data_IF_867567448965
#
_entry.id   IF_867567448965
#
_cell.length_a   1.000
_cell.length_b   1.000
_cell.length_c   1.000
_cell.angle_alpha   90.00
_cell.angle_beta   90.00
_cell.angle_gamma   90.00
#
_symmetry.space_group_name_H-M   'P 1'
#
loop_
_entity.id
_entity.type
_entity.pdbx_description
1 polymer ?
#
# COMPACT_ATOMS: atom_id res chain seq x y z
N UNK A 1 -15.83 -10.19 -9.56
CA UNK A 1 -15.63 -10.22 -7.88
C UNK A 1 -16.33 -10.50 -7.20
N UNK A 2 -16.25 -11.69 -6.88
CA UNK A 2 -16.79 -12.36 -5.71
C UNK A 2 -18.20 -11.97 -4.71
N UNK A 3 -18.07 -10.85 -4.04
CA UNK A 3 -18.24 -10.09 -2.89
C UNK A 3 -18.51 -9.02 -3.55
N UNK A 4 -19.94 -8.24 -3.17
CA UNK A 4 -20.39 -6.86 -3.40
C UNK A 4 -19.52 -5.92 -2.62
N UNK A 5 -19.39 -4.73 -2.80
CA UNK A 5 -19.10 -3.67 -1.80
C UNK A 5 -19.59 -3.30 -0.57
N UNK A 6 -20.72 -3.73 -0.76
CA UNK A 6 -21.59 -3.46 0.25
C UNK A 6 -21.14 -4.65 1.13
N UNK A 7 -20.82 -5.60 0.81
CA UNK A 7 -20.51 -7.06 1.40
C UNK A 7 -19.12 -6.77 2.13
N UNK A 8 -18.16 -6.11 0.84
CA UNK A 8 -16.87 -5.97 1.65
C UNK A 8 -16.61 -4.87 2.76
N UNK A 9 -17.36 -3.85 2.92
CA UNK A 9 -17.38 -2.81 3.79
C UNK A 9 -18.13 -3.49 4.99
N UNK A 10 -19.26 -4.37 5.12
CA UNK A 10 -19.40 -5.18 6.38
C UNK A 10 -18.22 -6.16 6.26
N UNK A 11 -17.44 -6.51 6.06
CA UNK A 11 -16.47 -7.42 5.92
C UNK A 11 -15.47 -6.55 6.73
N UNK A 12 -15.26 -5.36 6.37
CA UNK A 12 -14.25 -4.16 6.70
C UNK A 12 -14.82 -3.84 8.71
N UNK A 13 -16.27 -3.75 8.54
CA UNK A 13 -16.35 -3.40 10.23
C UNK A 13 -16.26 -4.64 10.94
N UNK A 14 -16.98 -5.68 10.49
CA UNK A 14 -16.71 -7.17 11.41
C UNK A 14 -15.62 -7.46 11.97
N UNK A 15 -14.84 -7.43 10.89
CA UNK A 15 -13.16 -7.85 11.11
C UNK A 15 -12.96 -6.87 11.98
N UNK A 16 -12.42 -6.03 11.62
CA UNK A 16 -12.25 -4.89 12.20
C UNK A 16 -12.59 -4.64 13.76
N UNK A 17 -13.85 -4.84 14.12
CA UNK A 17 -14.42 -5.40 15.64
C UNK A 17 -13.52 -6.56 16.14
N UNK A 18 -13.97 -7.70 15.69
CA UNK A 18 -13.47 -8.64 15.90
C UNK A 18 -11.96 -9.17 16.11
N UNK A 19 -11.44 -8.00 15.64
CA UNK A 19 -9.44 -8.17 15.56
C UNK A 19 -9.41 -7.60 17.19
N UNK A 20 -10.31 -6.36 16.93
CA UNK A 20 -10.40 -5.26 18.20
C UNK A 20 -10.51 -6.22 19.60
N UNK A 21 -11.25 -6.72 19.63
CA UNK A 21 -11.43 -8.15 20.57
C UNK A 21 -10.74 -9.05 20.90
N UNK A 22 -10.22 -9.62 19.90
CA UNK A 22 -9.38 -10.75 20.52
C UNK A 22 -7.99 -10.07 20.62
N UNK A 23 -7.39 -8.88 20.03
CA UNK A 23 -6.49 -7.98 21.01
C UNK A 23 -6.56 -8.18 22.27
N UNK A 24 -8.10 -7.56 22.51
CA UNK A 24 -7.65 -6.63 23.95
C UNK A 24 -8.21 -8.23 25.02
N UNK A 25 -8.41 -9.27 24.43
CA UNK A 25 -8.87 -10.18 24.93
C UNK A 25 -7.17 -11.26 25.54
N UNK A 26 -6.47 -11.24 24.61
CA UNK A 26 -4.95 -11.27 24.77
C UNK A 26 -4.38 -10.37 25.50
N UNK A 27 -4.80 -9.19 25.44
CA UNK A 27 -3.86 -8.10 26.11
C UNK A 27 -4.15 -8.55 27.86
N UNK A 28 -5.78 -8.82 27.94
CA UNK A 28 -6.84 -8.98 29.47
C UNK A 28 -5.67 -10.10 29.92
N UNK A 29 -5.74 -11.44 29.38
CA UNK A 29 -5.47 -12.46 29.45
C UNK A 29 -4.03 -12.37 30.08
N UNK A 30 -2.81 -11.37 29.27
CA UNK A 30 -1.54 -11.70 29.50
C UNK A 30 -1.07 -10.57 30.55
N UNK A 31 -2.02 -9.35 30.99
CA UNK A 31 -1.72 -8.23 31.93
C UNK A 31 -2.93 -8.10 33.13
N UNK A 32 -3.72 -8.68 33.22
CA UNK A 32 -5.30 -9.06 33.79
C UNK A 32 -6.01 -7.72 33.84
N UNK A 33 -5.64 -6.71 32.92
CA UNK A 33 -6.56 -5.37 32.71
C UNK A 33 -6.83 -5.25 31.41
N UNK A 34 -8.48 -5.04 31.15
CA UNK A 34 -8.91 -4.87 30.04
C UNK A 34 -8.23 -3.25 29.49
N UNK A 35 -7.26 -3.63 28.79
CA UNK A 35 -6.67 -2.03 27.88
C UNK A 35 -7.24 -2.19 26.55
N UNK A 36 -7.73 -0.86 26.20
CA UNK A 36 -8.08 -0.79 24.20
C UNK A 36 -6.29 -0.39 23.64
N UNK A 37 -5.56 -0.73 23.28
CA UNK A 37 -4.50 -1.02 22.70
C UNK A 37 -4.87 -0.44 21.33
N UNK A 38 -5.72 -0.67 20.54
CA UNK A 38 -5.94 -0.16 19.37
C UNK A 38 -5.74 1.53 19.16
N UNK A 39 -5.65 2.10 17.79
CA UNK A 39 -5.27 3.14 17.32
C UNK A 39 -6.37 4.13 17.61
N UNK A 40 -7.69 3.29 17.57
CA UNK A 40 -8.99 4.46 17.60
C UNK A 40 -9.03 4.13 19.50
N UNK A 41 -10.19 5.37 19.23
CA UNK A 41 -10.85 5.22 20.71
C UNK A 41 -12.05 3.91 20.94
N UNK A 42 -12.41 3.99 19.32
CA UNK A 42 -13.74 2.93 19.19
C UNK A 42 -13.14 1.48 19.15
N UNK A 43 -13.70 0.70 19.47
CA UNK A 43 -13.52 -0.85 19.27
C UNK A 43 -13.57 -1.17 18.17
N UNK A 44 -12.30 -0.89 17.41
CA UNK A 44 -12.11 -0.93 15.89
C UNK A 44 -10.97 -1.32 15.80
N UNK A 45 -10.02 -2.61 15.60
CA UNK A 45 -8.59 -2.74 14.39
C UNK A 45 -8.76 -2.55 13.12
N UNK A 46 -8.75 -1.50 12.51
CA UNK A 46 -9.08 -1.17 10.79
C UNK A 46 -7.62 -2.58 10.58
N UNK A 47 -6.92 -2.78 10.82
CA UNK A 47 -5.51 -3.89 10.11
C UNK A 47 -6.63 -5.10 9.67
N UNK A 48 -7.25 -5.51 10.65
CA UNK A 48 -8.23 -6.75 10.34
C UNK A 48 -8.81 -6.94 9.25
N UNK A 49 -9.51 -5.78 9.56
CA UNK A 49 -10.57 -5.44 8.03
C UNK A 49 -10.57 -4.73 7.10
N UNK A 50 -9.21 -4.40 6.94
CA UNK A 50 -8.52 -4.43 5.81
C UNK A 50 -7.75 -5.94 5.26
N UNK A 51 -7.30 -6.81 6.32
CA UNK A 51 -6.93 -7.68 5.49
C UNK A 51 -7.74 -8.84 5.20
N UNK A 52 -8.64 -8.77 6.04
CA UNK A 52 -10.20 -9.39 5.11
C UNK A 52 -11.07 -8.76 4.23
N UNK A 53 -10.59 -7.77 3.92
CA UNK A 53 -10.85 -7.16 2.87
C UNK A 53 -9.93 -7.87 1.33
N UNK A 54 -8.96 -7.19 1.56
CA UNK A 54 -7.41 -8.14 0.87
C UNK A 54 -7.82 -9.74 0.58
N UNK A 55 -8.69 -10.30 1.35
CA UNK A 55 -8.27 -11.59 1.41
C UNK A 55 -9.77 -11.56 0.39
N UNK A 56 -10.86 -11.28 0.17
CA UNK A 56 -11.80 -11.41 0.16
C UNK A 56 -12.16 -10.65 -1.52
N UNK A 57 -11.01 -9.73 -1.35
CA UNK A 57 -10.83 -9.54 -3.29
C UNK A 57 -9.74 -9.90 -4.20
N UNK A 58 -8.59 -10.77 -3.50
CA UNK A 58 -7.58 -11.32 -3.68
C UNK A 58 -6.95 -12.38 -3.74
N UNK A 59 -8.20 -12.94 -3.00
CA UNK A 59 -7.87 -14.93 -2.82
C UNK A 59 -9.06 -15.66 -3.13
N UNK A 60 -10.25 -15.34 -3.56
CA UNK A 60 -10.72 -15.73 -4.18
C UNK A 60 -10.65 -17.28 -4.54
N UNK A 61 -9.80 -17.32 -5.98
CA UNK A 61 -9.68 -17.39 -6.99
C UNK A 61 -8.90 -19.06 -6.57
N UNK A 62 -8.35 -19.01 -5.33
CA UNK A 62 -7.25 -20.05 -4.54
C UNK A 62 -7.62 -20.36 -3.56
N UNK A 63 -9.40 -20.35 -3.60
CA UNK A 63 -9.93 -21.76 -2.97
C UNK A 63 -10.20 -23.10 -3.14
N UNK A 64 -9.99 -23.07 -4.52
CA UNK A 64 -9.52 -24.42 -4.98
C UNK A 64 -8.11 -25.25 -4.57
N UNK A 65 -7.45 -24.02 -3.63
CA UNK A 65 -5.83 -24.76 -3.90
C UNK A 65 -5.94 -24.24 -2.34
N UNK A 66 -6.45 -24.88 -1.06
CA UNK A 66 -6.02 -24.06 0.50
C UNK A 66 -4.94 -23.52 0.94
N UNK A 67 -4.14 -24.97 0.21
CA UNK A 67 -2.08 -24.42 0.68
C UNK A 67 -1.90 -23.38 -0.01
N UNK A 68 -2.49 -22.89 -1.42
CA UNK A 68 -2.07 -21.69 -2.02
C UNK A 68 -2.64 -20.48 -1.71
N UNK A 69 -3.82 -20.19 -1.22
CA UNK A 69 -5.06 -19.76 -0.81
C UNK A 69 -4.10 -19.47 0.90
N UNK A 70 -3.84 -20.27 1.78
CA UNK A 70 -2.86 -19.92 3.22
C UNK A 70 -1.59 -19.32 3.06
N UNK A 71 -1.16 -19.94 2.08
CA UNK A 71 0.45 -18.92 1.36
C UNK A 71 0.07 -17.35 1.04
N UNK A 72 -0.99 -17.43 0.26
CA UNK A 72 -1.51 -15.68 -0.26
C UNK A 72 -2.07 -15.04 0.92
N UNK A 73 -2.55 -15.39 1.56
CA UNK A 73 -3.01 -15.10 2.79
C UNK A 73 -1.77 -14.32 4.22
N UNK A 74 -1.38 -15.19 4.35
CA UNK A 74 0.44 -14.84 4.61
C UNK A 74 0.85 -14.13 3.89
N UNK A 75 0.90 -13.90 3.09
CA UNK A 75 1.90 -12.92 2.32
C UNK A 75 1.50 -11.41 2.43
N UNK A 76 -0.11 -11.71 2.05
CA UNK A 76 -1.14 -10.25 1.92
C UNK A 76 -0.94 -9.27 2.85
N UNK A 77 -1.45 -10.24 4.15
CA UNK A 77 -1.75 -10.01 5.44
C UNK A 77 0.15 -9.44 6.40
N UNK A 78 1.14 -9.94 5.62
CA UNK A 78 2.19 -9.29 6.36
C UNK A 78 3.00 -8.49 5.73
N UNK A 79 2.58 -8.21 3.81
CA UNK A 79 3.00 -7.16 3.50
C UNK A 79 2.20 -5.84 4.12
N UNK A 80 0.76 -6.18 4.07
CA UNK A 80 -0.18 -5.18 4.77
C UNK A 80 0.53 -4.97 6.19
N UNK A 81 0.46 -5.61 7.28
CA UNK A 81 1.26 -5.71 8.67
C UNK A 81 2.37 -4.49 8.86
N UNK A 82 3.67 -4.76 7.52
CA UNK A 82 4.89 -4.36 7.21
C UNK A 82 4.63 -2.43 6.56
N UNK A 83 3.47 -2.36 6.10
CA UNK A 83 3.21 -1.32 5.39
C UNK A 83 2.85 -0.22 5.90
N UNK A 84 1.65 -0.29 6.88
CA UNK A 84 1.09 -0.24 8.10
C UNK A 84 1.78 0.56 9.43
N UNK A 85 2.73 -0.88 9.73
CA UNK A 85 3.65 -0.82 11.04
C UNK A 85 4.74 0.49 10.57
N UNK A 86 5.65 0.38 9.27
CA UNK A 86 6.32 1.28 9.00
C UNK A 86 6.03 2.65 8.80
N UNK A 87 4.40 2.83 8.11
CA UNK A 87 3.70 3.72 7.83
C UNK A 87 3.40 4.83 9.63
N UNK A 88 2.62 4.34 10.17
CA UNK A 88 2.50 4.56 11.61
C UNK A 88 3.86 5.11 12.38
N UNK A 89 5.02 3.93 12.45
CA UNK A 89 6.14 4.65 12.87
C UNK A 89 6.54 5.60 12.49
N UNK A 90 6.32 6.11 10.93
CA UNK A 90 7.34 7.50 10.26
C UNK A 90 6.33 8.43 10.83
N UNK A 91 4.79 8.35 10.86
CA UNK A 91 4.10 9.46 11.04
C UNK A 91 4.35 9.83 12.57
N UNK A 92 3.81 8.93 13.21
CA UNK A 92 3.97 9.21 14.94
C UNK A 92 5.19 8.43 15.41
N UNK A 93 6.09 8.35 15.03
CA UNK A 93 7.81 8.52 15.81
C UNK A 93 7.46 6.81 16.94
N UNK A 94 6.59 6.10 16.64
CA UNK A 94 6.48 4.96 17.11
C UNK A 94 5.75 3.72 16.78
N UNK A 95 5.99 2.38 17.34
CA UNK A 95 5.15 1.26 17.02
C UNK A 95 4.13 0.96 17.87
N UNK A 96 3.18 0.62 17.27
CA UNK A 96 1.47 0.10 17.65
C UNK A 96 1.95 -1.10 18.08
N UNK A 97 2.37 -1.98 17.64
CA UNK A 97 3.02 -3.65 17.89
C UNK A 97 4.14 -3.85 17.69
N UNK A 98 4.92 -4.45 18.77
CA UNK A 98 6.01 -4.41 18.62
C UNK A 98 6.67 -6.04 18.97
N UNK A 99 7.14 -6.39 17.85
CA UNK A 99 7.80 -7.90 17.48
C UNK A 99 9.34 -8.10 18.25
N UNK A 100 9.62 -7.34 18.41
CA UNK A 100 11.31 -7.63 18.48
C UNK A 100 11.90 -8.38 19.34
N UNK A 101 10.86 -8.96 20.44
CA UNK A 101 11.17 -10.07 21.07
C UNK A 101 10.98 -11.25 20.54
N UNK A 102 9.99 -11.83 19.19
CA UNK A 102 9.79 -12.71 19.26
C UNK A 102 10.93 -13.31 17.79
N UNK A 103 11.05 -14.87 17.58
CA UNK A 103 12.08 -15.14 16.69
C UNK A 103 11.51 -14.69 15.03
N UNK A 104 12.49 -14.46 14.27
CA UNK A 104 11.91 -14.54 13.03
C UNK A 104 11.34 -13.47 12.42
N UNK A 105 11.39 -12.48 13.50
CA UNK A 105 11.06 -10.81 13.22
C UNK A 105 11.66 -9.68 12.37
N UNK A 106 11.04 -9.13 11.35
CA UNK A 106 11.89 -7.93 10.51
C UNK A 106 11.05 -6.94 11.52
N UNK A 107 12.28 -6.43 11.90
CA UNK A 107 12.50 -4.89 13.27
C UNK A 107 10.95 -4.76 14.04
N UNK A 108 10.88 -5.95 14.54
CA UNK A 108 9.19 -5.49 15.45
C UNK A 108 8.08 -5.48 14.90
N UNK A 109 7.93 -5.09 13.20
CA UNK A 109 7.12 -5.09 12.52
C UNK A 109 6.02 -6.24 12.08
N UNK A 110 6.76 -7.22 11.63
CA UNK A 110 5.83 -8.51 11.06
C UNK A 110 6.69 -9.72 12.17
N UNK A 111 6.64 -11.04 12.13
CA UNK A 111 7.28 -11.57 12.71
C UNK A 111 6.53 -12.93 11.88
N UNK A 112 7.23 -14.52 11.34
CA UNK A 112 7.08 -15.64 10.91
C UNK A 112 5.77 -15.93 11.57
N UNK A 113 5.87 -16.17 13.21
CA UNK A 113 4.53 -16.74 14.15
C UNK A 113 3.40 -16.20 13.35
N UNK A 114 3.00 -14.80 13.82
CA UNK A 114 1.97 -14.03 13.46
C UNK A 114 1.95 -14.28 12.10
N UNK A 115 3.03 -14.09 10.59
CA UNK A 115 2.79 -14.40 9.45
C UNK A 115 1.65 -15.59 9.06
N UNK A 116 2.39 -16.83 10.08
CA UNK A 116 1.23 -18.27 9.71
C UNK A 116 -0.23 -17.54 10.65
N UNK A 117 -0.51 -17.10 11.20
CA UNK A 117 -1.53 -16.98 12.11
C UNK A 117 -2.53 -16.35 11.02
N UNK A 118 -1.80 -15.43 10.57
CA UNK A 118 -2.53 -14.56 9.15
C UNK A 118 -3.45 -15.47 8.35
N UNK A 119 -2.08 -16.32 7.62
CA UNK A 119 -2.61 -17.83 6.27
C UNK A 119 -3.82 -18.12 7.33
N UNK A 120 -3.71 -18.58 8.52
CA UNK A 120 -5.11 -19.63 8.93
C UNK A 120 -6.16 -18.56 9.38
N UNK A 121 -5.86 -17.22 9.20
CA UNK A 121 -6.87 -15.95 9.31
C UNK A 121 -7.29 -16.08 7.97
N UNK A 122 -6.77 -16.29 6.80
CA UNK A 122 -7.39 -16.07 5.45
C UNK A 122 -8.16 -17.25 5.36
N UNK A 123 -7.90 -18.58 5.31
CA UNK A 123 -8.75 -19.63 5.12
C UNK A 123 -9.98 -19.77 5.95
N UNK A 124 -9.78 -19.18 7.47
CA UNK A 124 -11.03 -18.90 8.44
C UNK A 124 -11.96 -17.97 7.24
N UNK A 125 -11.42 -17.10 6.88
CA UNK A 125 -11.87 -15.87 6.73
C UNK A 125 -12.98 -16.37 5.34
N UNK A 126 -12.27 -17.00 4.43
CA UNK A 126 -12.79 -17.32 3.35
C UNK A 126 -13.81 -18.22 3.04
N UNK A 127 -13.21 -19.17 3.57
CA UNK A 127 -14.22 -20.56 3.88
C UNK A 127 -15.26 -21.05 4.97
N UNK A 128 -15.34 -19.77 5.89
CA UNK A 128 -16.34 -19.21 7.07
C UNK A 128 -16.79 -18.35 7.27
N UNK A 129 -15.79 -17.78 7.60
CA UNK A 129 -15.95 -16.79 7.33
C UNK A 129 -17.01 -15.70 6.95
N UNK A 130 -16.26 -15.21 5.92
CA UNK A 130 -17.45 -14.47 4.70
C UNK A 130 -18.99 -15.23 4.67
N UNK A 131 -18.79 -16.58 4.04
CA UNK A 131 -19.79 -16.97 3.84
C UNK A 131 -20.94 -16.62 4.84
N UNK A 132 -20.52 -16.93 6.07
CA UNK A 132 -21.54 -16.62 7.00
C UNK A 132 -22.05 -15.20 7.64
N UNK A 133 -21.12 -14.47 7.04
CA UNK A 133 -21.26 -13.04 7.27
C UNK A 133 -22.49 -12.71 6.02
N UNK A 134 -22.18 -12.81 4.77
CA UNK A 134 -22.89 -12.72 3.47
C UNK A 134 -24.07 -13.56 4.17
N UNK A 135 -24.38 -14.47 4.79
CA UNK A 135 -25.88 -15.02 4.89
C UNK A 135 -26.26 -14.08 6.21
N UNK A 136 -25.99 -13.69 7.33
CA UNK A 136 -26.28 -12.67 8.15
C UNK A 136 -26.84 -11.35 7.63
N UNK A 137 -25.72 -10.62 6.98
CA UNK A 137 -25.80 -9.47 6.33
C UNK A 137 -27.17 -8.95 5.40
N UNK A 138 -27.50 -10.37 4.60
CA UNK A 138 -28.67 -10.60 3.87
C UNK A 138 -30.18 -10.67 4.31
N UNK A 139 -29.58 -10.97 5.91
CA UNK A 139 -31.01 -10.55 6.88
C UNK A 139 -31.32 -9.11 7.27
N UNK A 140 -30.40 -8.20 6.96
CA UNK A 140 -30.88 -6.97 7.16
C UNK A 140 -31.08 -6.25 5.68
N UNK A 141 -32.06 -5.38 6.03
CA UNK A 141 -32.45 -4.65 4.77
C UNK A 141 -31.86 -3.79 4.49
N UNK A 142 -31.56 -3.88 2.76
CA UNK A 142 -30.01 -3.37 2.15
C UNK A 142 -30.09 -1.91 2.96
N UNK A 143 -30.96 -1.67 2.56
CA UNK A 143 -31.01 0.65 2.54
C UNK A 143 -30.97 0.54 4.50
N UNK A 144 -31.37 -0.13 5.47
CA UNK A 144 -30.94 0.25 6.59
C UNK A 144 -29.26 -0.75 6.83
N UNK A 145 -29.09 -1.68 5.89
CA UNK A 145 -27.53 -1.81 6.59
C UNK A 145 -26.75 -0.79 6.07
N UNK A 146 -27.07 -0.10 4.62
CA UNK A 146 -26.11 1.12 3.91
C UNK A 146 -25.90 2.25 4.91
N UNK A 147 -27.00 2.27 5.30
CA UNK A 147 -27.26 3.90 6.34
C UNK A 147 -26.21 3.46 7.81
N UNK A 148 -26.36 1.66 8.44
CA UNK A 148 -25.85 1.79 9.56
C UNK A 148 -24.13 1.60 9.23
N UNK A 149 -23.74 1.05 8.08
CA UNK A 149 -22.48 1.12 7.66
C UNK A 149 -21.58 2.05 7.36
N UNK A 150 -22.34 3.24 5.97
CA UNK A 150 -21.80 4.54 6.41
C UNK A 150 -21.84 5.49 7.69
N UNK A 151 -23.18 5.47 8.29
CA UNK A 151 -22.46 5.91 9.89
C UNK A 151 -21.89 5.20 10.64
N UNK A 152 -21.47 4.50 11.04
CA UNK A 152 -19.89 3.38 11.40
C UNK A 152 -18.90 3.83 10.34
N UNK A 153 -18.64 4.38 9.89
CA UNK A 153 -17.62 4.30 8.44
C UNK A 153 -16.98 5.89 9.01
N UNK A 154 -18.04 6.86 8.85
CA UNK A 154 -17.78 8.38 8.99
C UNK A 154 -17.29 8.60 10.70
N UNK A 155 -18.06 7.87 11.48
CA UNK A 155 -17.48 7.42 13.13
C UNK A 155 -16.25 7.34 13.51
N UNK A 156 -15.59 6.03 12.37
CA UNK A 156 -14.18 6.04 12.57
C UNK A 156 -13.61 6.87 11.81
N UNK A 157 -13.93 7.37 10.54
CA UNK A 157 -13.51 8.51 9.91
C UNK A 157 -12.51 9.78 10.69
N UNK A 158 -14.17 9.92 11.40
CA UNK A 158 -13.89 11.21 12.86
C UNK A 158 -13.18 10.35 13.90
N UNK A 159 -13.08 9.45 14.37
CA UNK A 159 -12.20 8.87 15.04
C UNK A 159 -10.94 8.94 14.90
N UNK A 160 -10.50 8.48 13.72
CA UNK A 160 -9.48 8.38 13.43
C UNK A 160 -8.08 9.47 12.82
N UNK A 161 -9.51 11.10 12.27
CA UNK A 161 -8.94 12.27 12.57
C UNK A 161 -8.59 12.53 14.12
N UNK A 162 -9.56 12.43 14.78
CA UNK A 162 -9.86 13.20 16.17
C UNK A 162 -8.04 12.33 16.68
N UNK A 163 -7.80 10.80 16.88
CA UNK A 163 -6.52 10.02 17.66
C UNK A 163 -5.73 10.55 16.61
N UNK A 164 -5.19 10.81 15.05
CA UNK A 164 -4.37 11.01 14.53
C UNK A 164 -4.08 12.78 14.78
N UNK A 165 -4.79 13.64 15.04
CA UNK A 165 -4.98 15.27 15.49
C UNK A 165 -4.29 14.66 16.88
N UNK A 166 -4.52 14.60 17.55
CA UNK A 166 -4.25 14.38 19.15
C UNK A 166 -2.80 13.73 19.37
N UNK A 167 -2.64 12.42 18.49
CA UNK A 167 -1.09 11.83 18.91
C UNK A 167 -0.30 13.60 17.70
N UNK A 168 -0.59 13.70 16.64
CA UNK A 168 0.44 15.23 15.78
C UNK A 168 0.54 16.56 17.01
N UNK A 169 -0.49 16.51 17.73
CA UNK A 169 -0.03 17.68 19.11
C UNK A 169 0.56 16.85 20.11
N UNK A 170 1.34 15.76 20.56
CA UNK A 170 2.09 15.19 21.15
C UNK A 170 3.06 15.76 20.34
N UNK A 171 3.49 15.20 19.68
CA UNK A 171 4.41 15.29 18.46
C UNK A 171 4.88 16.46 18.20
N UNK A 172 3.81 17.52 17.72
CA UNK A 172 4.15 18.97 16.99
C UNK A 172 4.18 20.04 18.53
N UNK A 173 4.35 19.81 19.59
CA UNK A 173 4.94 20.18 20.34
C UNK A 173 6.71 20.68 20.33
N UNK A 174 6.88 19.83 19.51
CA UNK A 174 8.48 19.55 19.13
C UNK A 174 8.71 19.98 17.61
N UNK A 175 8.10 20.51 16.81
CA UNK A 175 8.26 20.95 15.37
C UNK A 175 8.09 22.37 14.97
N UNK A 176 8.82 23.00 14.13
CA UNK A 176 8.15 23.97 14.04
C UNK A 176 7.35 23.80 12.27
N UNK A 177 6.57 24.92 12.92
CA UNK A 177 5.10 24.24 11.83
C UNK A 177 5.63 24.56 10.25
N UNK A 178 5.54 23.04 9.72
CA UNK A 178 4.80 23.10 7.84
C UNK A 178 3.69 24.01 7.63
N UNK A 179 3.22 24.40 6.91
CA UNK A 179 1.76 25.13 6.60
C UNK A 179 1.00 24.18 6.95
N UNK A 180 0.69 22.76 6.88
CA UNK A 180 -0.21 22.01 6.87
C UNK A 180 -0.21 21.25 8.37
N UNK A 181 0.30 21.36 8.99
CA UNK A 181 0.77 21.32 10.34
C UNK A 181 -0.10 22.78 10.90
N UNK A 182 0.29 23.67 10.47
CA UNK A 182 -0.23 25.14 11.03
C UNK A 182 -2.46 24.75 10.57
N UNK A 183 -2.60 24.22 9.81
CA UNK A 183 -4.04 24.16 9.57
C UNK A 183 -4.59 23.15 10.40
N UNK A 184 -3.81 22.04 10.28
CA UNK A 184 -4.35 20.57 11.40
C UNK A 184 -4.18 21.42 13.08
N UNK A 185 -3.41 22.07 12.93
CA UNK A 185 -3.72 23.22 14.53
C UNK A 185 -4.85 23.79 14.33
N UNK A 186 -5.14 24.47 13.42
CA UNK A 186 -6.20 25.05 14.10
C UNK A 186 -7.52 24.57 14.19
N UNK A 187 -7.39 23.65 13.40
CA UNK A 187 -8.64 22.51 13.84
C UNK A 187 -8.17 22.03 14.99
N UNK A 188 -7.29 21.12 15.57
CA UNK A 188 -6.73 20.56 16.17
C UNK A 188 -7.14 22.14 17.75
N UNK A 189 -6.75 23.40 17.99
CA UNK A 189 -6.95 23.94 18.69
C UNK A 189 -8.81 24.35 19.34
N UNK A 190 -9.37 24.33 18.28
CA UNK A 190 -10.79 23.96 18.23
C UNK A 190 -11.09 22.79 18.85
N UNK A 191 -10.66 21.92 18.61
CA UNK A 191 -10.73 20.86 19.32
C UNK A 191 -10.36 20.93 21.07
N UNK A 192 -9.99 21.69 21.34
CA UNK A 192 -8.94 21.37 22.61
C UNK A 192 -10.31 21.31 23.82
N UNK A 193 -10.98 20.36 23.40
CA UNK A 193 -12.13 20.08 24.91
C UNK A 193 -11.43 18.86 25.30
N UNK A 194 -12.41 18.62 26.10
CA UNK A 194 -12.22 17.60 27.59
C UNK A 194 -11.75 16.06 26.23
N UNK A 195 -11.91 15.87 25.07
CA UNK A 195 -12.02 14.57 24.51
C UNK A 195 -10.35 14.31 24.14
N UNK A 196 -9.85 15.70 23.63
CA UNK A 196 -8.24 15.86 23.37
C UNK A 196 -7.56 15.31 24.80
N UNK A 197 -7.68 16.01 25.63
CA UNK A 197 -7.12 15.50 26.53
C UNK A 197 -7.57 13.87 27.27
N UNK A 198 -8.37 13.68 27.17
CA UNK A 198 -8.97 11.82 27.38
C UNK A 198 -8.10 11.07 26.31
N UNK A 199 -7.83 11.79 25.36
CA UNK A 199 -6.96 10.42 23.81
C UNK A 199 -5.76 10.71 24.41
N UNK A 200 -5.25 12.14 24.71
CA UNK A 200 -3.85 12.15 25.03
C UNK A 200 -3.40 11.07 26.31
N UNK A 201 -3.91 11.11 27.45
CA UNK A 201 -4.05 10.16 28.62
C UNK A 201 -4.52 8.77 27.88
N UNK A 202 -4.84 8.48 27.87
CA UNK A 202 -4.98 7.03 27.29
C UNK A 202 -3.93 6.92 26.78
N UNK A 203 -3.53 7.23 25.36
CA UNK A 203 -2.14 6.85 24.77
C UNK A 203 -1.10 6.75 25.80
N UNK A 204 -0.79 8.04 26.70
CA UNK A 204 0.19 8.08 27.88
C UNK A 204 0.29 6.75 28.54
N UNK A 205 -0.80 5.99 28.81
CA UNK A 205 -1.02 5.15 29.26
C UNK A 205 -1.05 3.55 28.57
N UNK A 206 -1.40 3.46 27.29
CA UNK A 206 -1.25 2.60 26.59
C UNK A 206 -0.03 2.37 26.04
N UNK A 207 1.03 3.86 25.81
CA UNK A 207 1.89 3.11 25.53
C UNK A 207 3.06 4.46 26.25
N UNK A 208 3.92 3.85 27.12
CA UNK A 208 4.66 4.80 27.89
C UNK A 208 6.12 5.18 27.55
N UNK A 209 6.37 4.41 26.20
CA UNK A 209 7.29 4.89 25.83
C UNK A 209 7.13 6.15 24.50
N UNK A 210 6.48 6.98 25.38
CA UNK A 210 6.20 8.38 24.91
C UNK A 210 7.05 9.55 25.01
N UNK A 211 8.77 9.16 25.44
CA UNK A 211 9.44 9.94 25.63
C UNK A 211 9.75 10.81 25.00
N UNK A 212 9.51 12.66 25.42
CA UNK A 212 9.62 13.51 24.75
C UNK A 212 11.01 13.58 24.31
N UNK A 213 12.34 13.26 25.40
CA UNK A 213 13.50 13.99 25.67
C UNK A 213 14.17 13.14 24.08
N UNK A 214 13.90 11.80 23.98
CA UNK A 214 14.42 10.92 22.93
C UNK A 214 14.33 11.39 21.58
N UNK A 215 12.86 11.87 21.45
CA UNK A 215 12.61 12.79 20.04
C UNK A 215 13.10 13.90 19.90
N UNK A 216 13.38 14.86 20.93
CA UNK A 216 13.68 16.09 21.36
C UNK A 216 15.77 15.74 20.44
N UNK A 217 16.27 14.62 21.06
CA UNK A 217 17.72 14.74 20.59
C UNK A 217 17.66 13.85 18.92
N UNK A 218 16.95 13.45 18.72
CA UNK A 218 17.04 12.66 17.51
C UNK A 218 16.53 14.06 16.34
N UNK A 219 15.04 14.80 16.67
CA UNK A 219 15.50 16.31 15.94
C UNK A 219 16.65 17.11 15.90
N UNK A 220 17.22 17.11 16.86
CA UNK A 220 18.30 18.11 16.71
C UNK A 220 19.35 17.41 15.74
N UNK A 221 19.73 16.14 15.44
CA UNK A 221 20.56 15.78 14.74
C UNK A 221 19.99 15.84 13.25
N UNK A 222 18.58 15.86 12.93
CA UNK A 222 17.83 16.22 11.60
C UNK A 222 17.87 17.55 10.89
N UNK A 223 17.70 18.83 12.02
CA UNK A 223 18.07 19.93 11.99
C UNK A 223 19.46 20.42 11.26
N UNK A 224 20.59 19.94 11.78
CA UNK A 224 21.57 20.10 10.88
C UNK A 224 22.07 19.52 9.45
N UNK A 225 21.05 18.81 9.46
CA UNK A 225 20.77 17.88 7.60
C UNK A 225 20.21 18.92 6.39
N UNK A 226 19.57 19.73 7.12
CA UNK A 226 18.56 19.59 5.98
C UNK A 226 19.07 21.00 4.85
N UNK A 227 20.54 21.34 4.42
CA UNK A 227 20.85 22.22 3.38
C UNK A 227 20.85 21.59 2.03
N UNK A 228 20.13 20.49 1.93
CA UNK A 228 20.51 19.83 0.25
C UNK A 228 19.30 19.10 -0.12
N UNK A 229 18.81 19.24 -1.35
CA UNK A 229 17.79 18.99 -2.15
C UNK A 229 17.58 18.14 -1.96
N UNK A 230 16.06 17.35 -1.26
CA UNK A 230 15.78 16.21 -1.52
C UNK A 230 16.88 14.98 -0.70
N UNK A 231 17.46 15.42 0.19
CA UNK A 231 17.42 14.80 1.63
C UNK A 231 17.06 14.04 2.44
N UNK A 232 17.51 12.34 2.13
CA UNK A 232 16.91 11.62 3.02
C UNK A 232 15.61 10.80 2.16
N UNK A 233 14.85 10.76 2.49
CA UNK A 233 13.81 9.61 1.86
C UNK A 233 11.99 10.62 2.14
N UNK A 234 12.25 11.61 1.31
CA UNK A 234 11.09 12.48 1.48
C UNK A 234 10.41 12.64 0.37
N UNK A 235 9.34 13.21 -0.01
CA UNK A 235 8.56 13.50 -1.20
C UNK A 235 9.41 14.21 -2.38
N UNK A 236 10.38 14.88 -2.14
CA UNK A 236 11.10 15.11 -3.72
C UNK A 236 11.77 14.20 -3.76
N UNK A 237 12.41 13.30 -2.95
CA UNK A 237 13.36 12.28 -3.00
C UNK A 237 12.53 10.91 -3.69
N UNK A 238 10.84 10.54 -3.26
CA UNK A 238 10.16 9.47 -4.18
C UNK A 238 9.90 9.62 -4.92
N UNK A 239 9.55 11.08 -5.44
CA UNK A 239 9.01 11.50 -6.77
C UNK A 239 9.96 11.05 -8.28
N UNK A 240 10.92 11.54 -7.46
CA UNK A 240 12.62 11.58 -8.95
C UNK A 240 13.00 9.76 -8.66
N UNK A 241 12.67 9.41 -7.58
CA UNK A 241 12.95 7.94 -7.77
C UNK A 241 11.89 6.90 -8.61
N UNK A 242 10.54 7.82 -8.27
CA UNK A 242 9.42 7.47 -9.12
C UNK A 242 9.77 7.42 -10.69
N UNK A 243 10.83 8.97 -11.39
CA UNK A 243 9.98 8.82 -12.25
C UNK A 243 11.25 7.95 -13.37
N UNK A 244 12.70 7.42 -12.26
CA UNK A 244 13.31 7.37 -12.70
C UNK A 244 13.89 5.89 -12.96
N UNK A 245 12.89 5.26 -11.87
CA UNK A 245 12.61 4.20 -11.93
C UNK A 245 11.85 3.57 -12.76
N UNK A 246 10.67 4.07 -13.03
CA UNK A 246 9.23 4.04 -13.86
C UNK A 246 9.83 3.75 -15.61
N UNK A 247 11.15 5.04 -15.67
CA UNK A 247 11.77 5.36 -16.97
C UNK A 247 12.80 3.90 -17.15
N UNK A 248 13.41 3.46 -15.70
CA UNK A 248 14.87 2.35 -16.65
C UNK A 248 13.70 1.15 -16.07
N UNK A 249 12.97 0.81 -15.90
CA UNK A 249 11.88 -0.57 -15.91
C UNK A 249 11.43 -0.80 -17.09
N UNK A 250 10.96 0.39 -17.46
CA UNK A 250 10.51 0.12 -19.00
C UNK A 250 11.37 -0.54 -19.89
N UNK A 251 12.40 0.44 -19.77
CA UNK A 251 13.60 0.18 -21.03
C UNK A 251 14.66 -1.43 -20.44
N UNK A 252 14.60 -1.57 -19.31
CA UNK A 252 14.87 -3.13 -19.48
C UNK A 252 14.45 -4.54 -19.43
N UNK A 253 12.86 -3.79 -19.31
CA UNK A 253 12.07 -5.06 -19.65
C UNK A 253 11.75 -5.17 -21.15
N UNK A 254 11.89 -3.75 -21.61
CA UNK A 254 11.99 -3.71 -23.34
C UNK A 254 12.78 -4.54 -24.24
N UNK A 255 14.26 -4.02 -23.43
CA UNK A 255 15.12 -5.23 -23.81
C UNK A 255 15.29 -6.42 -23.01
N UNK A 256 14.60 -6.67 -22.37
CA UNK A 256 14.43 -8.27 -22.21
C UNK A 256 13.28 -8.95 -22.78
N UNK A 257 12.39 -8.09 -23.02
CA UNK A 257 11.33 -9.02 -24.35
C UNK A 257 12.30 -9.23 -25.38
N UNK A 258 13.22 -7.84 -25.96
CA UNK A 258 14.16 -8.58 -27.12
C UNK A 258 14.72 -9.54 -27.18
N UNK A 259 15.36 -10.13 -25.92
CA UNK A 259 16.37 -11.16 -25.81
C UNK A 259 15.82 -12.74 -25.27
N UNK A 260 14.63 -11.89 -25.19
CA UNK A 260 13.63 -13.67 -24.62
C UNK A 260 12.48 -14.22 -25.62
N UNK A 261 12.46 -12.89 -26.10
CA UNK A 261 10.87 -13.27 -27.05
C UNK A 261 11.44 -12.97 -28.86
N UNK A 262 12.52 -12.59 -28.58
CA UNK A 262 12.97 -11.81 -30.16
C UNK A 262 12.60 -10.71 -30.84
N UNK A 263 11.34 -10.14 -30.30
CA UNK A 263 10.84 -9.01 -30.58
C UNK A 263 11.28 -7.74 -29.35
N UNK A 264 10.85 -6.66 -30.27
CA UNK A 264 11.10 -5.12 -29.94
C UNK A 264 9.83 -5.43 -29.49
N UNK A 265 9.00 -5.11 -27.82
CA UNK A 265 7.54 -4.84 -27.64
C UNK A 265 7.69 -4.13 -26.64
N UNK A 266 6.93 -2.83 -26.99
CA UNK A 266 6.40 -1.85 -25.65
C UNK A 266 5.93 -2.63 -24.24
N UNK A 267 6.71 -2.16 -22.93
CA UNK A 267 6.28 -2.54 -21.99
C UNK A 267 5.82 -1.38 -20.63
N UNK A 268 5.84 -0.29 -21.68
CA UNK A 268 4.88 1.25 -21.10
C UNK A 268 3.79 0.81 -20.48
N UNK A 269 3.58 1.52 -19.23
CA UNK A 269 2.38 1.55 -19.09
C UNK A 269 1.65 2.91 -18.98
N UNK A 270 2.56 3.57 -19.61
CA UNK A 270 1.77 5.45 -20.02
C UNK A 270 1.37 5.37 -21.67
N UNK A 271 0.67 6.14 -22.04
CA UNK A 271 0.75 6.89 -23.34
C UNK A 271 1.82 7.64 -23.66
N UNK A 272 2.55 8.29 -22.52
CA UNK A 272 3.45 8.98 -23.41
C UNK A 272 4.74 9.06 -23.03
N UNK A 273 5.49 8.44 -23.33
CA UNK A 273 6.76 7.96 -22.86
C UNK A 273 7.14 6.61 -22.56
N UNK A 274 8.48 5.92 -22.53
CA UNK A 274 8.27 4.79 -22.19
C UNK A 274 8.82 4.54 -20.28
N UNK A 275 7.22 4.65 -19.49
CA UNK A 275 6.92 4.68 -18.04
C UNK A 275 6.76 3.75 -18.13
N UNK A 276 7.61 2.53 -17.31
CA UNK A 276 6.13 1.67 -16.34
C UNK A 276 5.88 2.05 -14.60
N UNK A 277 4.79 2.46 -14.99
CA UNK A 277 4.29 2.68 -13.32
C UNK A 277 4.56 1.60 -12.16
N UNK A 278 4.52 0.54 -12.36
CA UNK A 278 5.05 -0.81 -11.81
C UNK A 278 6.24 -0.51 -11.16
N UNK A 279 7.17 0.13 -11.95
CA UNK A 279 8.45 -0.25 -11.80
C UNK A 279 8.40 0.90 -10.93
N UNK A 280 8.10 2.27 -11.22
CA UNK A 280 8.24 3.05 -10.44
C UNK A 280 8.01 3.19 -8.77
N UNK A 281 6.51 2.69 -8.68
CA UNK A 281 5.98 2.65 -7.61
C UNK A 281 6.41 1.39 -6.87
N UNK A 282 7.24 0.29 -7.42
CA UNK A 282 7.82 -0.82 -6.78
C UNK A 282 9.20 -0.33 -6.14
N UNK A 283 9.57 0.15 -6.84
CA UNK A 283 10.85 0.92 -6.82
C UNK A 283 10.51 2.04 -4.89
N UNK A 284 9.57 2.92 -4.81
CA UNK A 284 9.19 3.54 -3.98
C UNK A 284 9.21 3.00 -2.84
N UNK A 285 8.09 1.48 -3.22
CA UNK A 285 7.74 1.00 -1.76
C UNK A 285 8.74 0.16 -1.43
N UNK A 286 9.83 0.02 -2.51
CA UNK A 286 10.88 -1.04 -1.79
C UNK A 286 12.15 -0.19 -1.08
N UNK A 287 11.88 1.26 -1.49
CA UNK A 287 12.63 2.38 -0.60
C UNK A 287 12.34 3.13 0.67
N UNK A 288 11.03 3.55 0.52
CA UNK A 288 9.97 3.78 1.54
C UNK A 288 10.47 2.02 2.69
N UNK A 289 10.33 1.11 2.59
CA UNK A 289 10.00 -0.11 3.22
C UNK A 289 11.71 -0.70 4.19
N UNK A 290 12.13 -0.29 3.02
CA UNK A 290 13.94 -1.08 3.21
C UNK A 290 14.95 0.02 3.39
N UNK A 291 14.95 1.39 3.10
CA UNK A 291 16.09 2.31 2.92
C UNK A 291 16.36 1.95 4.34
N UNK A 292 15.60 2.09 5.63
CA UNK A 292 16.57 1.83 6.95
C UNK A 292 17.20 0.54 7.11
N UNK A 293 17.27 -0.47 6.00
CA UNK A 293 17.94 -1.84 6.41
C UNK A 293 19.18 -1.79 5.16
N UNK A 294 19.42 -0.62 4.72
CA UNK A 294 20.12 -0.83 3.61
C UNK A 294 22.05 -1.37 3.76
N UNK A 295 22.25 -1.38 5.01
CA UNK A 295 23.55 -1.74 6.00
C UNK A 295 23.14 -2.93 6.20
N UNK A 296 22.51 -3.86 6.11
CA UNK A 296 21.73 -5.22 6.26
C UNK A 296 22.23 -6.20 5.09
N UNK A 297 22.70 -7.45 5.94
CA UNK A 297 23.27 -8.40 4.51
C UNK A 297 22.64 -8.69 3.52
N UNK A 298 22.99 -9.29 2.00
CA UNK A 298 22.21 -9.11 0.81
C UNK A 298 21.21 -10.03 0.81
N UNK A 299 21.34 -11.18 1.98
CA UNK A 299 20.39 -12.21 1.71
C UNK A 299 19.47 -11.75 2.81
N UNK A 300 19.52 -10.79 3.60
CA UNK A 300 18.07 -10.35 4.74
C UNK A 300 17.28 -9.34 2.62
N UNK A 301 18.06 -8.54 2.09
CA UNK A 301 17.57 -7.95 1.22
C UNK A 301 16.74 -8.72 0.36
N UNK A 302 17.46 -9.26 0.16
CA UNK A 302 16.81 -10.30 -0.92
C UNK A 302 15.63 -11.46 -0.89
N UNK A 303 15.36 -11.73 0.64
CA UNK A 303 14.45 -12.57 1.09
C UNK A 303 13.11 -11.48 1.62
N UNK A 304 13.44 -10.38 2.00
CA UNK A 304 12.41 -9.16 2.27
C UNK A 304 11.92 -8.63 0.29
N UNK A 305 12.82 -8.77 -0.42
CA UNK A 305 12.60 -8.03 -1.91
C UNK A 305 11.49 -9.02 -2.79
N UNK A 306 11.73 -10.40 -2.45
CA UNK A 306 11.21 -11.52 -3.15
C UNK A 306 9.86 -11.58 -2.43
N UNK A 307 9.55 -11.65 -1.01
CA UNK A 307 7.94 -11.50 -0.73
C UNK A 307 7.21 -10.24 -0.75
N UNK A 308 7.67 -9.30 -0.72
CA UNK A 308 7.36 -8.33 -1.00
C UNK A 308 6.98 -7.49 -2.45
N UNK A 309 7.84 -7.89 -3.72
CA UNK A 309 8.27 -7.49 -4.83
C UNK A 309 7.00 -8.69 -5.74
N UNK A 310 6.69 -9.85 -4.64
CA UNK A 310 5.74 -10.53 -5.88
C UNK A 310 4.37 -10.30 -4.85
N UNK A 311 4.11 -9.93 -3.40
CA UNK A 311 2.50 -9.25 -3.43
C UNK A 311 2.46 -7.93 -3.98
N UNK A 312 3.37 -7.13 -4.39
CA UNK A 312 3.41 -6.06 -5.15
C UNK A 312 2.85 -6.66 -6.79
N UNK A 313 3.53 -7.39 -7.38
CA UNK A 313 3.03 -7.94 -8.48
C UNK A 313 1.99 -8.77 -8.67
N UNK A 314 1.70 -9.19 -7.62
CA UNK A 314 0.45 -9.83 -7.43
C UNK A 314 -1.04 -8.47 -7.27
N UNK A 315 -0.75 -7.84 -6.57
CA UNK A 315 -1.70 -6.69 -6.36
C UNK A 315 -2.03 -6.05 -7.63
N UNK A 316 -1.08 -5.39 -8.31
CA UNK A 316 -0.96 -4.79 -9.16
C UNK A 316 -1.56 -5.71 -10.61
N UNK A 317 -1.51 -6.99 -10.62
CA UNK A 317 -2.17 -8.22 -11.60
C UNK A 317 -3.32 -8.08 -10.72
N UNK A 318 -4.14 -7.84 -9.56
CA UNK A 318 -5.39 -8.25 -9.25
C UNK A 318 -6.47 -6.88 -9.76
N UNK A 319 -5.38 -5.62 -9.38
CA UNK A 319 -5.70 -4.00 -9.69
C UNK A 319 -6.54 -3.76 -10.89
N UNK A 320 -5.33 -4.34 -12.01
CA UNK A 320 -5.44 -4.07 -13.22
C UNK A 320 -7.05 -4.46 -14.13
N UNK A 321 -7.20 -5.83 -13.26
CA UNK A 321 -8.45 -6.93 -13.58
C UNK A 321 -9.80 -5.96 -12.93
N UNK A 322 -9.17 -5.53 -12.25
CA UNK A 322 -10.35 -4.86 -11.18
C UNK A 322 -11.19 -3.44 -12.15
N UNK A 323 -10.01 -3.19 -12.34
CA UNK A 323 -9.92 -1.37 -13.02
C UNK A 323 -10.55 -1.87 -14.21
N UNK A 324 -9.98 -2.50 -15.10
CA UNK A 324 -9.63 -2.60 -16.84
C UNK A 324 -10.46 -3.86 -17.15
N UNK A 325 -10.81 -4.89 -16.45
CA UNK A 325 -10.94 -6.60 -16.98
C UNK A 325 -10.11 -7.05 -17.77
N UNK A 326 -8.49 -6.68 -17.34
CA UNK A 326 -7.60 -6.91 -17.87
C UNK A 326 -6.60 -7.29 -17.62
N UNK A 327 -5.57 -8.47 -17.92
CA UNK A 327 -4.10 -8.48 -17.19
C UNK A 327 -3.39 -8.33 -18.52
N UNK A 328 -2.13 -7.50 -17.82
CA UNK A 328 -1.03 -7.32 -18.84
C UNK A 328 -0.06 -8.45 -18.67
N UNK A 329 0.38 -9.73 -17.80
CA UNK A 329 1.24 -10.49 -17.88
C UNK A 329 0.20 -12.01 -17.04
N UNK A 330 0.74 -13.28 -17.78
CA UNK A 330 0.08 -14.20 -17.60
C UNK A 330 1.36 -15.59 -17.15
N UNK A 331 1.73 -16.27 -16.03
CA UNK A 331 2.96 -16.70 -15.82
C UNK A 331 1.63 -18.57 -15.27
N UNK A 332 0.45 -18.68 -15.98
CA UNK A 332 -0.31 -19.63 -15.28
C UNK A 332 0.25 -21.15 -16.12
N UNK A 333 1.21 -21.27 -17.13
CA UNK A 333 2.04 -21.91 -17.60
C UNK A 333 3.39 -21.96 -17.33
N UNK A 334 3.71 -21.68 -16.11
CA UNK A 334 5.07 -21.43 -15.50
C UNK A 334 4.73 -22.72 -14.06
N UNK A 335 5.47 -23.49 -13.41
CA UNK A 335 5.03 -24.59 -12.31
C UNK A 335 5.79 -23.08 -11.37
N UNK A 336 5.07 -23.30 -10.09
CA UNK A 336 4.99 -22.33 -8.93
C UNK A 336 4.20 -21.14 -9.01
N UNK A 337 3.42 -21.65 -10.10
CA UNK A 337 2.53 -19.75 -10.44
C UNK A 337 1.44 -19.78 -8.80
N UNK A 338 1.34 -18.41 -8.50
CA UNK A 338 -0.30 -18.50 -7.54
C UNK A 338 -0.88 -17.62 -8.56
N UNK A 339 -2.24 -18.73 -9.27
CA UNK A 339 -3.61 -17.85 -9.99
C UNK A 339 -2.43 -17.15 -11.34
N UNK A 340 -1.77 -17.81 -11.87
CA UNK A 340 -1.45 -17.64 -12.92
C UNK A 340 -0.53 -15.99 -12.97
N UNK A 341 -1.10 -15.20 -11.89
CA UNK A 341 -0.68 -13.81 -11.63
C UNK A 341 1.15 -13.51 -10.98
N UNK A 342 1.61 -14.74 -10.13
CA UNK A 342 3.06 -14.45 -9.99
C UNK A 342 3.62 -16.02 -10.17
N UNK A 343 5.01 -16.47 -10.31
CA UNK A 343 5.61 -17.11 -9.35
C UNK A 343 6.82 -17.14 -9.06
N UNK A 344 7.23 -18.10 -8.20
CA UNK A 344 8.31 -18.22 -7.51
C UNK A 344 9.44 -17.92 -8.49
N UNK A 345 9.99 -17.94 -9.48
CA UNK A 345 11.27 -17.47 -10.28
C UNK A 345 11.07 -15.70 -10.09
N UNK A 346 10.13 -15.51 -10.45
CA UNK A 346 9.65 -13.91 -11.17
C UNK A 346 10.11 -13.21 -9.27
N UNK A 347 9.33 -13.83 -8.03
CA UNK A 347 9.79 -13.29 -6.66
C UNK A 347 11.29 -13.39 -6.44
N UNK A 348 11.97 -14.45 -6.98
CA UNK A 348 13.53 -14.07 -6.59
C UNK A 348 13.87 -13.05 -7.27
N UNK A 349 13.55 -12.78 -8.80
CA UNK A 349 13.84 -11.77 -9.54
C UNK A 349 13.89 -10.77 -8.62
N UNK A 350 12.31 -10.21 -8.24
CA UNK A 350 12.13 -9.18 -7.34
C UNK A 350 13.50 -9.37 -6.21
N UNK A 351 13.89 -10.33 -5.26
CA UNK A 351 14.74 -10.66 -4.61
C UNK A 351 15.93 -9.92 -4.97
N UNK A 352 16.66 -10.22 -6.32
CA UNK A 352 18.13 -9.86 -6.77
C UNK A 352 17.61 -8.12 -7.19
N UNK A 353 16.73 -8.10 -7.95
CA UNK A 353 16.22 -6.46 -7.92
C UNK A 353 16.63 -5.58 -6.96
N UNK A 354 15.97 -5.96 -5.80
CA UNK A 354 15.64 -5.18 -4.61
C UNK A 354 17.21 -5.34 -3.94
N UNK A 355 18.02 -6.18 -4.20
CA UNK A 355 19.58 -5.94 -3.61
C UNK A 355 20.27 -5.10 -4.49
N UNK A 356 20.00 -4.88 -5.90
CA UNK A 356 20.66 -4.27 -6.73
C UNK A 356 20.17 -2.65 -6.67
N UNK A 357 18.96 -2.69 -6.14
CA UNK A 357 18.34 -1.40 -5.93
C UNK A 357 18.46 -0.65 -5.05
N UNK A 358 18.58 -1.30 -4.01
CA UNK A 358 19.51 -0.40 -2.48
C UNK A 358 20.71 -0.89 -2.01
N UNK A 359 21.57 -1.72 -2.63
CA UNK A 359 22.85 -1.67 -2.65
C UNK A 359 23.66 -0.44 -4.04
N UNK A 360 23.08 -0.54 -4.98
CA UNK A 360 23.93 -0.24 -6.24
C UNK A 360 22.98 0.99 -6.74
N UNK A 361 22.07 0.89 -7.12
CA UNK A 361 20.96 2.18 -7.68
C UNK A 361 20.90 3.17 -6.82
N UNK A 362 20.05 2.63 -5.93
CA UNK A 362 19.66 3.80 -5.19
C UNK A 362 20.49 5.08 -4.68
N UNK A 363 21.81 4.22 -4.24
CA UNK A 363 22.81 5.20 -3.40
C UNK A 363 23.13 6.10 -4.52
N UNK A 364 23.77 5.45 -5.64
CA UNK A 364 24.26 6.58 -7.22
C UNK A 364 22.94 7.79 -7.61
N UNK A 365 21.53 7.09 -7.85
CA UNK A 365 20.44 8.27 -7.82
C UNK A 365 20.28 8.99 -6.87
N UNK A 366 20.07 8.29 -5.73
CA UNK A 366 19.85 9.75 -4.29
C UNK A 366 21.12 10.46 -4.56
N UNK A 367 22.58 10.80 -4.39
CA UNK A 367 23.41 11.58 -4.94
C UNK A 367 23.79 12.37 -6.33
N UNK A 368 22.83 11.54 -7.27
CA UNK A 368 22.71 12.55 -8.10
C UNK A 368 21.44 13.65 -8.34
N UNK A 369 20.01 12.67 -7.69
CA UNK A 369 19.53 14.21 -7.01
C UNK A 369 19.69 14.76 -6.03
N UNK A 370 20.16 14.45 -5.31
CA UNK A 370 20.78 16.11 -4.52
C UNK A 370 21.92 16.84 -5.11
N UNK A 371 21.86 16.53 -6.33
CA UNK A 371 23.14 17.41 -6.43
C UNK A 371 22.03 18.91 -7.11
N UNK A 372 20.73 18.08 -7.43
CA UNK A 372 20.17 19.54 -8.08
C UNK A 372 20.11 20.53 -6.97
N UNK A 373 19.80 22.01 -8.00
CA UNK A 373 19.69 23.26 -6.68
C UNK A 373 18.55 23.03 -6.33
N UNK A 374 17.84 23.48 -5.20
CA UNK A 374 16.93 23.87 -4.18
C UNK A 374 16.15 24.26 -4.89
N UNK A 375 16.01 25.07 -5.41
CA UNK A 375 14.88 25.86 -6.12
C UNK A 375 14.23 24.99 -7.69
N UNK A 376 15.31 25.24 -8.11
CA UNK A 376 14.80 24.51 -9.56
C UNK A 376 14.76 23.08 -9.30
N UNK A 377 15.61 22.34 -8.27
CA UNK A 377 14.54 20.83 -7.84
C UNK A 377 13.67 20.75 -7.41
N UNK A 378 12.96 21.70 -6.77
CA UNK A 378 11.36 21.79 -6.18
C UNK A 378 10.38 22.13 -7.54
N UNK A 379 10.89 23.07 -8.52
CA UNK A 379 10.18 23.21 -9.43
C UNK A 379 9.81 22.52 -10.24
N UNK A 380 11.35 21.71 -10.80
CA UNK A 380 11.48 20.83 -11.72
C UNK A 380 10.51 18.99 -11.10
N UNK A 381 10.52 19.15 -9.68
CA UNK A 381 9.66 17.91 -9.24
C UNK A 381 8.31 18.56 -9.23
N UNK A 382 7.55 19.33 -9.13
CA UNK A 382 6.40 19.75 -9.43
C UNK A 382 6.02 19.45 -10.60
N UNK A 383 6.52 19.93 -11.96
CA UNK A 383 6.24 19.95 -13.05
C UNK A 383 6.35 18.15 -13.59
N UNK A 384 7.31 17.78 -13.21
CA UNK A 384 7.31 16.31 -13.33
C UNK A 384 5.94 15.50 -12.79
N UNK A 385 5.32 15.51 -11.66
CA UNK A 385 4.08 15.29 -10.98
C UNK A 385 3.12 15.47 -11.29
N UNK A 386 2.74 16.89 -12.23
CA UNK A 386 2.07 17.40 -13.18
C UNK A 386 1.71 16.42 -13.93
N UNK A 387 3.16 16.32 -14.58
CA UNK A 387 3.29 15.62 -16.03
C UNK A 387 2.76 13.92 -15.80
N UNK A 388 3.37 13.50 -14.94
CA UNK A 388 3.30 11.81 -14.55
C UNK A 388 1.84 11.60 -14.02
N UNK A 389 1.27 12.39 -13.27
CA UNK A 389 -0.60 12.46 -13.32
C UNK A 389 -1.16 12.53 -14.24
N UNK A 390 -0.87 13.62 -14.97
CA UNK A 390 -1.79 14.08 -15.69
C UNK A 390 -1.71 12.76 -17.03
N UNK A 391 -0.46 12.12 -17.29
CA UNK A 391 -0.03 11.21 -18.00
C UNK A 391 -0.86 9.90 -17.48
N UNK A 392 -0.95 9.59 -16.34
CA UNK A 392 -1.45 8.52 -15.81
C UNK A 392 -3.20 8.72 -16.10
N UNK A 393 -3.25 9.67 -15.63
CA UNK A 393 -4.74 9.99 -15.84
C UNK A 393 -5.46 9.83 -17.37
N UNK A 394 -5.19 10.45 -17.86
CA UNK A 394 -5.17 10.09 -19.87
C UNK A 394 -4.51 8.32 -20.60
N UNK A 395 -3.96 7.63 -20.01
CA UNK A 395 -3.56 6.58 -20.34
C UNK A 395 -4.87 5.80 -20.00
N UNK A 396 -5.09 6.29 -18.23
CA UNK A 396 -6.39 5.10 -17.63
C UNK A 396 -7.46 5.14 -18.60
N UNK A 397 -7.58 6.17 -18.89
CA UNK A 397 -9.12 7.05 -19.29
C UNK A 397 -9.21 6.33 -21.27
N UNK A 398 -8.13 6.58 -21.73
CA UNK A 398 -7.85 6.04 -23.01
C UNK A 398 -8.03 4.58 -23.39
N UNK A 399 -7.41 3.87 -22.39
CA UNK A 399 -7.40 2.35 -21.97
C UNK A 399 -8.82 1.88 -21.24
N UNK A 400 -9.15 2.33 -20.70
CA UNK A 400 -10.64 1.64 -19.96
C UNK A 400 -11.77 2.64 -21.67
N UNK A 401 -11.30 3.38 -22.15
CA UNK A 401 -12.43 3.44 -23.27
C UNK A 401 -12.02 2.39 -24.78
N UNK A 402 -10.92 2.20 -24.31
CA UNK A 402 -10.05 0.88 -25.60
C UNK A 402 -11.38 -0.49 -25.26
N UNK A 403 -11.32 -0.72 -23.82
CA UNK A 403 -11.69 -1.92 -23.28
C UNK A 403 -13.40 -1.67 -23.33
N UNK A 404 -13.92 -0.37 -23.39
CA UNK A 404 -15.79 -0.09 -24.01
C UNK A 404 -15.64 -0.51 -25.12
N UNK A 405 -15.02 -0.46 -25.79
CA UNK A 405 -15.06 0.17 -27.65
C UNK A 405 -14.87 -1.71 -27.73
N UNK A 406 -13.76 -2.61 -27.11
CA UNK A 406 -13.76 -3.79 -27.58
C UNK A 406 -14.88 -4.39 -27.04
N UNK A 407 -15.63 -4.49 -26.43
CA UNK A 407 -17.42 -4.61 -25.84
C UNK A 407 -18.25 -3.81 -26.77
N UNK A 408 -18.12 -3.54 -27.64
CA UNK A 408 -18.97 -2.63 -28.53
C UNK A 408 -20.32 -1.46 -27.83
N UNK A 409 -19.60 -1.18 -26.88
CA UNK A 409 -20.20 0.19 -26.29
C UNK A 409 -19.82 1.29 -26.90
N UNK A 410 -21.12 2.31 -27.48
CA UNK A 410 -20.90 3.60 -27.82
C UNK A 410 -20.11 4.72 -27.08
N UNK A 411 -19.88 5.82 -27.60
CA UNK A 411 -19.55 6.78 -27.10
C UNK A 411 -20.51 7.65 -26.72
N UNK A 412 -20.47 7.73 -25.26
CA UNK A 412 -22.20 8.50 -24.61
C UNK A 412 -21.79 9.82 -24.12
N UNK A 413 -20.63 10.06 -23.96
CA UNK A 413 -20.38 11.76 -23.50
C UNK A 413 -19.23 12.39 -24.67
N UNK A 414 -18.78 13.89 -24.59
CA UNK A 414 -18.07 14.00 -25.33
C UNK A 414 -16.49 13.88 -24.91
N UNK A 415 -15.89 13.67 -23.82
CA UNK A 415 -15.00 12.46 -23.36
C UNK A 415 -14.64 11.45 -24.22
N UNK A 416 -15.67 10.93 -23.93
CA UNK A 416 -15.45 9.26 -25.11
C UNK A 416 -15.15 10.20 -26.49
N UNK A 417 -16.17 10.49 -26.95
CA UNK A 417 -15.83 11.10 -28.65
C UNK A 417 -14.24 11.52 -28.60
N UNK A 418 -14.19 12.54 -27.79
CA UNK A 418 -12.24 12.65 -27.50
C UNK A 418 -11.35 11.78 -27.87
N UNK A 419 -11.93 10.84 -26.54
CA UNK A 419 -10.82 9.75 -26.69
C UNK A 419 -10.80 8.56 -27.89
N UNK A 420 -11.96 8.80 -28.63
CA UNK A 420 -12.20 7.66 -30.06
C UNK A 420 -10.98 8.46 -30.93
N UNK A 421 -11.47 9.42 -30.90
CA UNK A 421 -10.68 10.36 -32.30
C UNK A 421 -9.01 10.76 -31.93
N UNK A 422 -8.82 10.80 -30.51
CA UNK A 422 -7.73 10.63 -30.17
C UNK A 422 -6.56 9.64 -30.35
N UNK A 423 -7.00 8.32 -28.94
CA UNK A 423 -6.64 7.36 -29.28
C UNK A 423 -6.97 6.19 -29.46
N UNK A 424 -6.96 5.77 -31.07
CA UNK A 424 -7.63 4.77 -31.90
C UNK A 424 -7.23 3.22 -31.54
N UNK A 425 -7.40 2.38 -31.72
CA UNK A 425 -7.62 1.14 -31.28
C UNK A 425 -5.95 0.47 -31.81
N UNK A 426 -5.37 0.86 -32.95
CA UNK A 426 -4.07 0.69 -33.24
C UNK A 426 -3.15 1.36 -32.63
N UNK A 427 -3.07 2.67 -31.77
CA UNK A 427 -2.12 3.21 -31.10
C UNK A 427 -2.17 2.81 -29.79
N UNK A 428 -2.96 1.92 -29.13
CA UNK A 428 -3.25 1.86 -27.74
C UNK A 428 -3.01 0.25 -27.29
N UNK A 429 -3.06 -0.30 -28.84
CA UNK A 429 -2.77 -1.86 -28.73
C UNK A 429 -0.84 -1.87 -28.84
N UNK A 430 -0.46 -1.01 -30.11
CA UNK A 430 0.69 -0.45 -30.09
C UNK A 430 1.68 -0.10 -28.28
N UNK A 431 0.82 0.75 -27.76
CA UNK A 431 1.31 0.70 -26.68
C UNK A 431 1.14 -0.64 -25.26
N UNK A 432 0.44 -0.98 -25.73
CA UNK A 432 -0.32 -1.77 -24.40
C UNK A 432 -0.39 -3.43 -25.38
N UNK A 433 0.86 -3.90 -25.79
CA UNK A 433 0.44 -4.96 -26.80
C UNK A 433 0.65 -6.33 -26.20
N UNK A 434 0.55 -6.22 -24.45
CA UNK A 434 0.80 -7.45 -23.97
C UNK A 434 -0.58 -7.71 -22.95
N UNK A 435 -1.60 -6.85 -23.21
CA UNK A 435 -2.74 -6.66 -22.52
C UNK A 435 -3.76 -8.07 -23.23
N UNK A 436 -4.75 -8.57 -22.39
CA UNK A 436 -5.26 -9.67 -22.59
C UNK A 436 -6.50 -9.39 -21.82
N UNK A 437 -7.85 -9.37 -22.42
CA UNK A 437 -9.12 -9.41 -21.74
C UNK A 437 -9.08 -10.69 -20.66
N UNK A 438 -9.55 -10.70 -19.63
CA UNK A 438 -10.15 -11.72 -18.76
C UNK A 438 -11.64 -11.82 -18.97
N UNK A 439 -12.34 -12.99 -19.38
CA UNK A 439 -13.40 -13.60 -19.78
C UNK A 439 -14.11 -14.06 -18.53
#
# INVERSE_FOLDING_TARGET
MEYTLYQLLWFFLIYSFLGWLMETAAAAAKKGKLLNRGFLNAPFSPVYGEAAVLFAVFLPELKSAPFFLFVGGMLLATALELVTGALLERIFGQKWWDYSQEPWNFNGHICLKYSLVWGLLALFCLFLGNPLLVTLTNWIPRSVGQIIAIAVLVLLAADFAGSGAALLQLNGSLKEPSEVSRRWRAVSNALDNAVTRYIQRRMARAYPSLDKDRLKQERRKEKVRAQVFAQGCGFYKLTWIFVIAALLGDLFETVFCRFSMGEWQSRSSLLYGPFSIVWGFGAVILTVLLYRYRDRRDGFLFLFGTVLGGAYEYGCSVLSELMFGTVFWDYSHIPFNLGGRINLLYCFFWGIATVVWIKVLYPRMSNLIERLPMKPGKILTWLLVLFMVGNMAVSALAFGRYVERSMDVPAQNSVARFLDGHYPDERIERVYPSAKFVD
#
